data_IF_031801999002
#
_entry.id   IF_031801999002
#
_cell.length_a   1.000
_cell.length_b   1.000
_cell.length_c   1.000
_cell.angle_alpha   90.00
_cell.angle_beta   90.00
_cell.angle_gamma   90.00
#
_symmetry.space_group_name_H-M   'P 1'
#
loop_
_entity.id
_entity.type
_entity.pdbx_description
1 polymer ?
#
# COMPACT_ATOMS: atom_id res chain seq x y z
N UNK A 1 5.40 2.20 -6.60
CA UNK A 1 4.15 2.35 -6.90
C UNK A 1 3.57 2.59 -8.04
N UNK A 2 2.66 1.83 -8.83
CA UNK A 2 2.49 2.83 -10.22
C UNK A 2 0.56 2.12 -10.30
N UNK A 3 0.43 3.12 -11.20
CA UNK A 3 -1.19 2.96 -11.35
C UNK A 3 -1.75 2.58 -12.72
N UNK A 4 -2.55 1.71 -12.87
CA UNK A 4 -3.52 1.28 -14.39
C UNK A 4 -4.56 0.97 -14.85
N UNK A 5 -5.20 1.28 -15.81
CA UNK A 5 -6.45 0.47 -15.78
C UNK A 5 -6.15 -1.20 -16.57
N UNK A 6 -6.69 -1.94 -15.69
CA UNK A 6 -7.01 -3.56 -15.58
C UNK A 6 -8.11 -3.54 -17.06
N UNK A 7 -8.07 -4.70 -17.76
CA UNK A 7 -9.26 -5.32 -18.76
C UNK A 7 -9.03 -6.59 -18.53
N UNK A 8 -10.21 -7.51 -18.17
CA UNK A 8 -10.26 -8.76 -18.11
C UNK A 8 -11.54 -9.35 -17.60
N UNK A 9 -11.58 -10.77 -17.22
CA UNK A 9 -12.83 -11.26 -16.67
C UNK A 9 -12.38 -11.36 -15.41
N UNK A 10 -13.92 -11.35 -14.72
CA UNK A 10 -13.92 -11.29 -13.25
C UNK A 10 -13.41 -12.84 -12.93
N UNK A 11 -12.66 -13.26 -11.50
CA UNK A 11 -12.43 -14.24 -11.51
C UNK A 11 -13.75 -14.76 -10.35
N UNK A 12 -14.39 -13.95 -10.00
CA UNK A 12 -16.06 -14.28 -9.33
C UNK A 12 -16.80 -15.08 -10.16
N UNK A 13 -16.42 -14.67 -11.95
CA UNK A 13 -17.53 -15.21 -12.29
C UNK A 13 -16.72 -16.64 -12.68
N UNK A 14 -15.35 -16.80 -13.05
CA UNK A 14 -15.09 -17.81 -13.16
C UNK A 14 -15.06 -18.97 -12.51
N UNK A 15 -15.15 -18.74 -10.74
CA UNK A 15 -15.18 -19.26 -9.95
C UNK A 15 -16.34 -19.56 -9.56
N UNK A 16 -17.91 -19.06 -10.01
CA UNK A 16 -19.16 -19.37 -10.20
C UNK A 16 -19.63 -20.58 -11.19
N UNK A 17 -18.91 -20.27 -12.46
CA UNK A 17 -19.36 -20.78 -13.60
C UNK A 17 -18.10 -22.57 -13.35
N UNK A 18 -17.58 -22.96 -12.41
CA UNK A 18 -16.58 -23.77 -12.07
C UNK A 18 -17.51 -24.46 -10.25
N UNK A 19 -18.55 -23.59 -10.20
CA UNK A 19 -19.60 -24.36 -9.03
C UNK A 19 -19.31 -24.13 -8.01
N UNK A 20 -18.53 -22.86 -7.34
CA UNK A 20 -17.88 -22.36 -6.61
C UNK A 20 -18.64 -20.60 -6.48
N UNK A 21 -20.46 -21.46 -5.90
CA UNK A 21 -21.35 -20.13 -5.34
C UNK A 21 -20.66 -19.45 -3.97
N UNK A 22 -20.60 -20.48 -3.10
CA UNK A 22 -20.56 -20.32 -1.84
C UNK A 22 -19.43 -20.84 -1.00
N UNK A 23 -18.65 -20.32 -0.51
CA UNK A 23 -17.28 -20.25 -0.31
C UNK A 23 -17.46 -21.43 1.07
N UNK A 24 -18.20 -20.70 2.17
CA UNK A 24 -18.45 -21.53 3.37
C UNK A 24 -18.59 -22.65 2.92
N UNK A 25 -19.57 -22.73 2.33
CA UNK A 25 -20.94 -24.15 1.98
C UNK A 25 -19.50 -25.27 1.05
N UNK A 26 -18.46 -24.61 0.78
CA UNK A 26 -17.72 -26.06 -0.05
C UNK A 26 -15.89 -25.91 1.12
N UNK A 27 -16.25 -25.42 2.26
CA UNK A 27 -15.01 -25.38 2.66
C UNK A 27 -14.16 -24.82 2.17
N UNK A 28 -14.36 -23.95 1.61
CA UNK A 28 -12.95 -23.25 0.71
C UNK A 28 -12.63 -21.62 1.54
N UNK A 29 -11.89 -21.70 2.47
CA UNK A 29 -11.13 -20.36 2.49
C UNK A 29 -10.61 -19.16 2.17
N UNK A 30 -9.29 -19.93 1.06
CA UNK A 30 -8.86 -19.33 0.19
C UNK A 30 -8.97 -19.68 -1.28
N UNK A 31 -8.49 -19.00 -2.52
CA UNK A 31 -8.16 -19.00 -3.80
C UNK A 31 -6.83 -18.15 -3.41
N UNK A 32 -5.92 -19.63 -4.22
CA UNK A 32 -4.48 -19.89 -4.94
C UNK A 32 -4.34 -19.40 -5.99
N UNK A 33 -3.37 -18.42 -6.41
CA UNK A 33 -2.56 -18.30 -7.59
C UNK A 33 -1.09 -18.85 -7.74
N UNK A 34 -1.25 -19.60 -8.74
CA UNK A 34 0.21 -20.18 -9.88
C UNK A 34 0.38 -19.48 -10.25
N UNK A 35 2.06 -18.88 -10.90
CA UNK A 35 2.37 -18.43 -11.97
C UNK A 35 3.31 -19.73 -12.49
N UNK A 36 3.61 -19.70 -14.05
CA UNK A 36 5.10 -20.09 -14.48
C UNK A 36 6.82 -20.01 -14.25
N UNK A 37 6.02 -19.04 -13.02
CA UNK A 37 7.56 -19.02 -12.63
C UNK A 37 7.68 -19.48 -11.34
N UNK A 38 6.91 -20.40 -10.85
CA UNK A 38 6.24 -21.07 -9.84
C UNK A 38 6.57 -20.23 -8.71
N UNK A 39 6.01 -18.95 -8.67
CA UNK A 39 5.55 -18.13 -7.65
C UNK A 39 4.26 -18.48 -7.53
N UNK A 40 3.90 -18.68 -6.06
CA UNK A 40 2.61 -18.58 -5.51
C UNK A 40 1.85 -17.65 -4.61
N UNK A 41 0.82 -17.82 -4.47
CA UNK A 41 0.24 -16.50 -3.45
C UNK A 41 -1.16 -16.86 -3.54
N UNK A 42 -1.99 -16.41 -1.92
CA UNK A 42 -3.37 -16.70 -2.19
C UNK A 42 -4.08 -15.38 -1.30
N UNK A 43 -5.54 -15.39 -2.09
CA UNK A 43 -6.19 -14.51 -1.24
C UNK A 43 -7.62 -14.95 -0.59
N UNK A 44 -7.94 -14.16 0.67
CA UNK A 44 -9.27 -14.92 0.99
C UNK A 44 -10.33 -15.06 0.03
N UNK A 45 -11.18 -16.13 0.32
CA UNK A 45 -12.33 -16.83 -0.85
C UNK A 45 -13.22 -15.62 -0.50
N UNK A 46 -13.83 -14.83 0.33
CA UNK A 46 -14.19 -13.77 0.66
C UNK A 46 -14.07 -12.42 -0.27
N UNK A 47 -12.52 -12.17 -0.32
CA UNK A 47 -12.07 -11.64 -1.44
C UNK A 47 -12.40 -11.84 -2.78
N UNK A 48 -12.08 -13.04 -3.53
CA UNK A 48 -12.10 -13.66 -4.56
C UNK A 48 -13.80 -13.64 -5.06
N UNK A 49 -14.90 -13.73 -4.47
CA UNK A 49 -16.35 -14.08 -4.62
C UNK A 49 -16.69 -12.78 -4.11
N UNK A 50 -16.65 -11.61 -3.28
CA UNK A 50 -17.23 -10.70 -3.60
C UNK A 50 -17.29 -9.70 -4.68
N UNK A 51 -18.57 -9.18 -5.11
CA UNK A 51 -19.13 -8.39 -6.15
C UNK A 51 -18.48 -6.95 -6.06
N UNK A 52 -18.17 -6.84 -4.85
CA UNK A 52 -17.40 -5.78 -4.11
C UNK A 52 -15.65 -5.96 -4.92
N UNK A 53 -15.11 -7.34 -4.71
CA UNK A 53 -13.86 -7.88 -4.70
C UNK A 53 -13.28 -6.92 -6.17
N UNK A 54 -13.77 -6.84 -7.06
CA UNK A 54 -13.17 -6.49 -8.31
C UNK A 54 -12.01 -7.18 -8.83
N UNK A 55 -11.87 -8.47 -8.20
CA UNK A 55 -10.74 -9.38 -8.71
C UNK A 55 -10.63 -9.46 -10.27
N UNK A 56 -9.95 -9.44 -10.96
CA UNK A 56 -9.56 -9.91 -12.55
C UNK A 56 -8.53 -11.13 -12.49
N UNK A 57 -9.41 -12.19 -13.85
CA UNK A 57 -8.33 -12.64 -14.65
C UNK A 57 -8.14 -11.53 -15.75
N UNK A 58 -6.85 -10.70 -15.85
CA UNK A 58 -6.26 -9.77 -16.57
C UNK A 58 -5.45 -10.22 -17.40
N UNK A 59 -6.00 -9.53 -18.83
CA UNK A 59 -5.44 -9.96 -19.88
C UNK A 59 -4.92 -8.50 -21.09
N UNK A 60 -5.13 -7.42 -20.58
CA UNK A 60 -5.35 -6.17 -20.93
C UNK A 60 -4.69 -4.90 -19.70
N UNK A 61 -4.11 -4.16 -19.87
CA UNK A 61 -3.22 -3.08 -19.15
C UNK A 61 -3.35 -2.21 -20.05
N UNK A 62 -4.19 -0.65 -19.47
CA UNK A 62 -4.33 0.35 -20.33
C UNK A 62 -4.63 0.83 -21.52
N UNK A 63 -5.32 -0.61 -22.16
CA UNK A 63 -6.45 -1.19 -23.33
C UNK A 63 -5.80 -1.33 -24.49
N UNK A 64 -4.40 -2.28 -24.08
CA UNK A 64 -3.30 -2.89 -24.85
C UNK A 64 -3.52 -3.83 -24.46
N UNK A 65 -3.04 -4.97 -25.10
CA UNK A 65 -2.79 -6.35 -24.88
C UNK A 65 -1.70 -6.64 -23.66
N UNK A 66 -1.53 -7.22 -22.73
CA UNK A 66 -0.39 -7.43 -21.79
C UNK A 66 1.31 -7.58 -22.15
N UNK A 67 1.79 -6.61 -21.90
CA UNK A 67 3.29 -6.61 -21.67
C UNK A 67 3.88 -7.97 -21.19
N UNK A 68 5.04 -8.10 -21.52
CA UNK A 68 5.19 -9.65 -21.20
C UNK A 68 6.02 -9.44 -19.50
N UNK A 69 6.63 -8.10 -19.26
CA UNK A 69 6.89 -8.01 -17.92
C UNK A 69 6.05 -7.94 -16.69
N UNK A 70 4.56 -7.57 -17.67
CA UNK A 70 3.36 -7.33 -16.49
C UNK A 70 2.12 -8.93 -16.73
N UNK A 71 3.26 -9.21 -17.23
CA UNK A 71 2.63 -10.81 -16.88
C UNK A 71 1.30 -11.78 -18.26
N UNK A 72 2.37 -11.35 -19.55
CA UNK A 72 1.04 -11.69 -20.39
C UNK A 72 1.24 -13.34 -20.23
N UNK A 73 0.45 -13.91 -21.04
CA UNK A 73 -1.18 -13.42 -21.21
C UNK A 73 -1.88 -13.31 -20.39
N UNK A 74 -1.75 -13.65 -19.15
CA UNK A 74 -2.31 -13.84 -18.00
C UNK A 74 -2.06 -13.26 -17.27
N UNK A 75 -2.65 -12.51 -16.03
CA UNK A 75 -2.54 -12.37 -14.63
C UNK A 75 -3.30 -12.11 -13.76
N UNK A 76 -3.14 -12.27 -12.56
CA UNK A 76 -4.58 -11.96 -11.54
C UNK A 76 -4.28 -10.35 -11.13
N UNK A 77 -5.26 -9.96 -10.96
CA UNK A 77 -5.23 -8.40 -10.45
C UNK A 77 -6.27 -8.58 -9.31
N UNK A 78 -6.04 -8.28 -7.73
CA UNK A 78 -6.30 -8.18 -6.50
C UNK A 78 -6.37 -6.54 -6.09
N UNK A 79 -7.52 -5.66 -6.84
CA UNK A 79 -7.59 -5.07 -6.10
C UNK A 79 -7.40 -4.57 -4.32
N UNK A 80 -6.77 -3.47 -3.79
CA UNK A 80 -6.29 -2.72 -2.64
C UNK A 80 -5.57 -4.01 -2.02
N UNK A 81 -4.94 -4.33 -2.36
CA UNK A 81 -4.08 -5.87 -2.17
C UNK A 81 -2.22 -5.76 -2.15
N UNK A 82 -1.29 -6.04 -1.48
CA UNK A 82 0.29 -5.72 -1.84
C UNK A 82 0.18 -6.53 -3.20
N UNK A 83 1.13 -6.11 -4.01
CA UNK A 83 1.45 -6.78 -5.32
C UNK A 83 1.90 -8.19 -5.85
N UNK A 84 2.33 -8.94 -4.42
CA UNK A 84 2.71 -10.37 -4.25
C UNK A 84 1.21 -11.26 -4.57
N UNK A 85 -0.18 -10.61 -4.27
CA UNK A 85 -1.38 -10.89 -4.36
C UNK A 85 -1.48 -11.20 -5.55
N UNK A 86 -0.62 -10.07 -6.89
CA UNK A 86 -1.43 -10.28 -8.03
C UNK A 86 -0.14 -10.96 -9.14
N UNK A 87 -0.53 -12.43 -9.13
CA UNK A 87 0.63 -13.40 -9.62
C UNK A 87 0.56 -13.08 -10.84
N UNK A 88 1.49 -12.49 -11.64
CA UNK A 88 2.38 -12.51 -13.05
C UNK A 88 2.18 -13.74 -13.76
N UNK A 89 1.91 -14.40 -14.88
CA UNK A 89 1.81 -15.47 -15.64
C UNK A 89 1.63 -16.39 -15.48
N UNK A 90 -0.27 -16.25 -15.56
CA UNK A 90 -1.09 -16.98 -14.40
C UNK A 90 -1.44 -18.51 -14.93
N UNK A 91 -0.89 -19.66 -14.20
CA UNK A 91 -1.13 -20.63 -15.16
C UNK A 91 -2.47 -21.67 -14.34
N UNK A 92 -2.83 -21.46 -12.95
CA UNK A 92 -3.37 -22.43 -11.68
C UNK A 92 -3.66 -21.05 -11.13
N UNK A 93 -5.67 -21.79 -10.79
CA UNK A 93 -6.33 -20.76 -9.82
C UNK A 93 -6.50 -22.52 -9.26
N UNK A 94 -6.77 -22.21 -7.37
CA UNK A 94 -6.92 -23.46 -7.24
C UNK A 94 -8.08 -22.83 -5.66
N UNK A 95 -9.12 -23.22 -5.58
CA UNK A 95 -10.16 -23.17 -4.55
C UNK A 95 -9.35 -24.23 -3.46
N UNK A 96 -8.78 -23.79 -1.57
CA UNK A 96 -8.87 -24.58 -0.63
C UNK A 96 -9.14 -24.09 0.35
N UNK A 97 -9.24 -25.04 1.75
CA UNK A 97 -9.06 -24.51 3.08
C UNK A 97 -7.86 -24.58 2.89
N UNK A 98 -6.81 -23.54 2.84
CA UNK A 98 -5.29 -23.66 3.16
C UNK A 98 -4.78 -22.62 1.95
N UNK A 99 -4.32 -21.58 2.94
CA UNK A 99 -2.99 -20.52 2.06
C UNK A 99 -2.00 -21.12 1.40
N UNK A 100 -1.72 -20.79 0.05
CA UNK A 100 -0.80 -21.11 -0.70
C UNK A 100 0.22 -21.31 -0.26
N UNK A 101 1.30 -22.50 -0.19
CA UNK A 101 2.24 -22.54 0.08
C UNK A 101 3.56 -22.22 -0.39
N UNK A 102 4.97 -22.10 -0.07
CA UNK A 102 5.59 -21.24 -0.53
C UNK A 102 6.32 -20.06 0.23
N UNK A 103 7.29 -19.04 -0.07
CA UNK A 103 8.54 -18.20 0.82
C UNK A 103 7.34 -17.05 0.40
N UNK A 104 6.63 -17.02 -0.37
CA UNK A 104 6.33 -15.86 -0.84
C UNK A 104 4.57 -15.17 0.09
N UNK A 105 4.28 -16.50 0.66
CA UNK A 105 2.93 -16.65 1.62
C UNK A 105 3.24 -16.95 2.75
N UNK A 106 3.27 -18.26 3.05
CA UNK A 106 3.70 -19.43 4.36
C UNK A 106 4.81 -18.56 5.01
N UNK A 107 6.02 -18.09 4.18
CA UNK A 107 7.04 -18.20 4.51
C UNK A 107 7.56 -16.57 5.08
N UNK A 108 8.69 -16.12 5.44
CA UNK A 108 9.07 -14.75 5.77
C UNK A 108 8.59 -14.11 5.18
N UNK A 109 8.87 -14.05 3.73
CA UNK A 109 8.59 -12.80 2.81
C UNK A 109 6.89 -12.15 3.08
N UNK A 110 6.79 -11.24 2.90
CA UNK A 110 5.09 -10.11 2.72
C UNK A 110 4.58 -10.21 3.94
N UNK A 111 5.48 -10.54 5.51
CA UNK A 111 5.11 -10.33 6.50
C UNK A 111 5.53 -9.08 7.61
N UNK A 112 4.86 -8.72 8.44
CA UNK A 112 5.21 -7.60 9.24
C UNK A 112 5.15 -8.11 10.43
N UNK A 113 6.43 -7.98 11.44
CA UNK A 113 6.99 -8.10 12.38
C UNK A 113 6.98 -6.60 13.33
N UNK A 114 6.97 -6.70 14.87
CA UNK A 114 7.01 -5.80 15.76
C UNK A 114 8.81 -5.88 15.39
N UNK A 115 8.95 -4.28 16.13
CA UNK A 115 10.47 -3.52 16.13
C UNK A 115 11.38 -4.51 16.92
N UNK A 116 10.52 -4.91 17.87
CA UNK A 116 11.14 -6.02 19.23
C UNK A 116 11.76 -8.09 18.26
N UNK A 117 11.39 -7.27 17.15
CA UNK A 117 11.85 -8.91 16.67
C UNK A 117 12.95 -8.86 16.19
N UNK A 118 14.48 -9.12 16.91
CA UNK A 118 15.17 -9.25 16.09
C UNK A 118 16.06 -11.08 15.99
N UNK A 119 15.13 -11.68 15.89
CA UNK A 119 15.48 -13.11 15.26
C UNK A 119 14.71 -13.82 15.18
N UNK A 120 14.18 -14.73 14.18
CA UNK A 120 13.13 -15.45 13.91
C UNK A 120 13.26 -16.76 14.49
N UNK A 121 14.72 -17.10 15.51
CA UNK A 121 14.57 -18.38 16.26
C UNK A 121 13.13 -18.70 17.23
N UNK A 122 12.78 -19.40 17.49
CA UNK A 122 11.45 -19.87 18.18
C UNK A 122 10.29 -19.50 17.84
N UNK A 123 10.17 -18.89 16.50
CA UNK A 123 9.17 -18.00 15.83
C UNK A 123 8.33 -18.80 14.98
N UNK A 124 7.41 -19.39 14.61
CA UNK A 124 6.47 -20.14 14.16
C UNK A 124 5.83 -19.07 12.82
N UNK A 125 6.59 -18.94 11.86
CA UNK A 125 6.35 -17.97 10.79
C UNK A 125 5.24 -18.01 9.85
N UNK A 126 5.32 -19.36 9.70
CA UNK A 126 3.40 -20.07 8.69
C UNK A 126 2.58 -19.38 10.07
N UNK A 127 2.37 -18.90 11.18
CA UNK A 127 1.21 -18.54 11.90
C UNK A 127 1.03 -17.02 11.72
N UNK A 128 2.20 -16.35 11.34
CA UNK A 128 2.36 -14.80 11.06
C UNK A 128 1.13 -14.58 9.83
N UNK A 129 0.61 -13.50 10.18
CA UNK A 129 -0.26 -13.02 9.00
C UNK A 129 0.16 -12.84 7.64
N UNK A 130 0.26 -13.13 5.95
CA UNK A 130 0.52 -12.90 5.35
C UNK A 130 -0.10 -11.50 5.36
N UNK A 131 0.76 -10.39 4.73
CA UNK A 131 -0.19 -9.21 4.22
C UNK A 131 -0.87 -9.53 2.80
N UNK A 132 -1.69 -9.05 3.41
CA UNK A 132 -3.39 -9.15 2.34
C UNK A 132 -3.01 -7.36 2.26
N UNK A 133 -4.16 -6.69 2.38
CA UNK A 133 -4.55 -5.35 2.46
C UNK A 133 -3.04 -4.35 2.88
N UNK A 134 -3.02 -3.06 1.94
CA UNK A 134 -2.07 -2.40 2.66
C UNK A 134 -2.60 -1.69 3.52
N UNK A 135 -1.99 -0.65 4.11
CA UNK A 135 -1.86 0.31 4.90
C UNK A 135 -2.40 1.33 4.32
N UNK A 136 -3.07 2.85 5.13
CA UNK A 136 -2.95 3.79 4.21
C UNK A 136 -1.25 4.45 3.99
N UNK A 137 -0.72 5.10 2.63
CA UNK A 137 0.01 5.74 2.24
C UNK A 137 -0.35 7.07 1.87
N UNK A 138 0.83 7.88 1.95
CA UNK A 138 1.40 8.97 1.06
C UNK A 138 2.70 9.21 1.06
N UNK A 139 2.42 10.04 -0.06
CA UNK A 139 3.96 10.41 -0.73
C UNK A 139 3.99 12.01 -1.02
N UNK A 140 5.10 12.60 -0.69
CA UNK A 140 5.70 13.80 -1.62
C UNK A 140 6.05 13.78 -2.75
N UNK A 141 5.89 14.64 -4.13
CA UNK A 141 6.77 14.62 -4.95
C UNK A 141 6.81 16.02 -5.50
N UNK A 142 6.23 16.65 -4.74
CA UNK A 142 7.03 17.82 -5.47
C UNK A 142 7.09 18.89 -3.77
N UNK A 143 7.63 19.75 -3.09
CA UNK A 143 9.16 19.67 -3.96
C UNK A 143 9.79 18.43 -3.67
N UNK A 144 10.89 18.70 -4.86
CA UNK A 144 11.52 17.00 -4.66
C UNK A 144 12.66 17.36 -3.27
N UNK A 145 13.10 15.94 -3.23
CA UNK A 145 13.54 15.75 -1.54
C UNK A 145 15.25 16.69 -1.69
N UNK A 146 15.25 17.56 -0.85
CA UNK A 146 16.51 18.70 -0.68
C UNK A 146 16.13 19.97 -2.00
N UNK A 147 15.20 20.06 -2.15
CA UNK A 147 14.95 21.38 -3.08
C UNK A 147 14.97 22.96 -2.10
N UNK A 148 15.84 23.49 -2.53
CA UNK A 148 15.84 24.99 -1.69
C UNK A 148 14.74 25.24 -1.90
N UNK A 149 13.95 25.76 -1.09
CA UNK A 149 13.06 27.32 -0.69
C UNK A 149 13.15 27.94 -0.04
N UNK A 150 12.73 29.29 -0.21
CA UNK A 150 12.82 30.31 0.21
C UNK A 150 12.16 30.33 1.29
N UNK A 151 12.55 30.67 2.79
CA UNK A 151 11.93 30.61 3.91
C UNK A 151 11.19 31.46 4.61
N UNK A 152 9.99 31.66 4.89
CA UNK A 152 8.99 33.00 4.97
C UNK A 152 7.91 32.92 4.00
N UNK A 153 7.91 32.12 2.92
CA UNK A 153 7.02 32.02 1.93
C UNK A 153 6.13 30.89 1.70
N UNK A 154 4.90 31.10 1.20
CA UNK A 154 3.83 29.74 1.23
C UNK A 154 4.68 29.23 0.18
N UNK A 155 4.93 27.51 0.21
CA UNK A 155 4.90 26.55 -1.01
C UNK A 155 4.35 25.81 -0.98
N UNK A 156 3.69 25.10 -2.72
CA UNK A 156 3.18 24.36 -2.73
C UNK A 156 3.54 22.85 -2.86
N UNK A 157 2.79 21.92 -2.06
CA UNK A 157 3.22 20.44 -1.73
C UNK A 157 2.25 20.09 -2.28
N UNK A 158 2.72 18.84 -3.33
CA UNK A 158 2.08 18.12 -4.32
C UNK A 158 2.35 16.69 -3.80
N UNK A 159 1.55 15.86 -4.31
CA UNK A 159 1.51 14.10 -3.92
C UNK A 159 0.29 13.24 -4.43
N UNK A 160 0.66 12.32 -4.02
CA UNK A 160 -0.73 11.17 -3.80
C UNK A 160 -0.29 10.21 -2.56
N UNK A 161 -2.35 9.62 -2.17
CA UNK A 161 -1.80 9.05 -1.20
C UNK A 161 -2.94 8.02 -1.73
N UNK A 162 -2.99 6.88 -1.28
CA UNK A 162 -3.77 5.39 -1.17
C UNK A 162 -4.05 4.82 0.01
N UNK A 163 -5.13 3.68 0.22
CA UNK A 163 -5.05 2.95 0.88
C UNK A 163 -5.49 1.91 0.64
N UNK A 164 -5.13 0.86 1.11
CA UNK A 164 -5.45 -1.01 0.68
C UNK A 164 -6.98 -1.22 0.74
N UNK A 165 -7.62 -2.20 0.83
CA UNK A 165 -8.91 -2.79 0.67
C UNK A 165 -10.07 -2.13 0.09
N UNK A 166 -9.94 -0.92 -0.75
CA UNK A 166 -11.24 -0.34 -1.40
C UNK A 166 -11.21 1.03 -0.50
N UNK A 167 -10.44 1.51 0.66
CA UNK A 167 -10.92 2.55 1.44
C UNK A 167 -10.40 3.88 0.74
N UNK A 168 -11.68 4.68 0.53
CA UNK A 168 -11.29 5.97 0.15
C UNK A 168 -10.35 6.93 0.74
N UNK A 169 -9.35 7.48 0.14
CA UNK A 169 -8.53 9.04 0.85
C UNK A 169 -9.89 10.09 1.12
N UNK A 170 -10.04 10.25 2.72
CA UNK A 170 -11.22 11.31 3.20
C UNK A 170 -10.41 12.94 3.22
N UNK A 171 -8.70 12.52 3.54
CA UNK A 171 -8.58 13.58 4.37
C UNK A 171 -6.62 13.47 4.05
N UNK A 172 -6.20 14.33 3.34
CA UNK A 172 -4.89 14.74 3.58
C UNK A 172 -4.03 15.88 4.61
N UNK A 173 -3.36 15.66 5.59
CA UNK A 173 -2.65 16.70 5.86
C UNK A 173 -0.89 17.05 5.87
N UNK A 174 -0.92 18.01 5.89
CA UNK A 174 0.66 18.80 5.44
C UNK A 174 1.03 19.35 6.65
N UNK A 175 2.36 19.36 6.87
CA UNK A 175 3.06 19.92 7.98
C UNK A 175 4.29 20.21 7.02
N UNK A 176 4.51 21.90 7.41
CA UNK A 176 6.32 22.32 6.96
C UNK A 176 7.19 22.34 8.18
N UNK A 177 6.87 22.01 9.37
CA UNK A 177 7.21 22.45 10.89
C UNK A 177 7.51 21.19 12.05
N UNK A 178 7.75 20.60 11.00
CA UNK A 178 8.12 18.88 12.16
C UNK A 178 7.12 18.53 12.77
N UNK A 179 5.64 18.71 11.98
CA UNK A 179 4.92 18.05 12.30
C UNK A 179 4.01 19.20 13.75
N UNK A 180 4.47 20.03 13.50
CA UNK A 180 3.77 21.30 14.91
C UNK A 180 2.33 21.66 14.67
N UNK A 181 2.02 22.22 13.34
CA UNK A 181 0.80 22.64 12.42
C UNK A 181 0.28 22.05 11.56
N UNK A 182 -0.42 21.59 11.04
CA UNK A 182 -1.16 20.71 10.03
C UNK A 182 -2.04 22.21 9.20
N UNK A 183 -1.89 21.97 7.83
CA UNK A 183 -2.73 22.44 7.01
C UNK A 183 -3.45 20.94 5.66
N UNK A 184 -4.85 21.05 6.09
CA UNK A 184 -5.71 20.41 4.72
C UNK A 184 -5.24 20.76 3.28
N UNK A 185 -4.92 19.72 3.03
CA UNK A 185 -4.72 19.19 1.21
C UNK A 185 -5.97 19.23 0.53
N UNK A 186 -6.17 20.22 -0.75
CA UNK A 186 -6.95 19.57 -1.47
C UNK A 186 -7.06 18.33 -2.63
N UNK A 187 -7.74 17.69 -2.26
CA UNK A 187 -7.97 16.25 -3.16
C UNK A 187 -7.98 16.68 -4.30
N UNK A 188 -7.65 16.34 -5.07
CA UNK A 188 -7.54 16.50 -6.63
C UNK A 188 -8.34 15.13 -7.91
N UNK A 189 -6.85 14.29 -8.68
CA UNK A 189 -7.54 13.22 -9.45
C UNK A 189 -7.56 12.24 -8.31
N UNK A 190 -9.01 11.37 -8.98
CA UNK A 190 -9.12 10.21 -8.00
C UNK A 190 -9.46 10.72 -6.43
N UNK A 191 -10.24 11.54 -6.39
CA UNK A 191 -10.77 11.96 -4.90
C UNK A 191 -12.27 11.73 -5.23
N UNK A 192 -12.73 11.37 -6.67
CA UNK A 192 -14.37 10.98 -6.80
C UNK A 192 -14.29 9.47 -6.55
N UNK A 193 -13.98 8.99 -6.64
CA UNK A 193 -13.82 7.19 -6.73
C UNK A 193 -14.60 6.84 -4.94
N UNK A 194 -15.83 5.99 -5.79
CA UNK A 194 -16.66 5.20 -4.60
C UNK A 194 -15.80 4.59 -3.24
N UNK A 195 -15.48 4.91 -2.28
CA UNK A 195 -15.40 4.95 -0.87
C UNK A 195 -14.92 3.58 -0.17
N UNK A 196 -15.68 2.58 -1.14
CA UNK A 196 -15.44 1.20 -0.95
C UNK A 196 -14.88 0.21 -2.02
N UNK A 197 -14.91 0.94 -2.77
CA UNK A 197 -14.00 0.77 -4.20
C UNK A 197 -13.29 1.35 -4.87
N UNK A 198 -12.32 2.40 -3.81
CA UNK A 198 -11.17 3.11 -4.26
C UNK A 198 -9.43 2.65 -4.50
N UNK A 199 -9.51 1.93 -5.87
CA UNK A 199 -8.43 1.38 -5.99
C UNK A 199 -7.25 2.09 -6.28
N UNK A 200 -7.70 3.07 -6.81
CA UNK A 200 -6.15 3.74 -7.63
C UNK A 200 -6.40 5.10 -6.77
N UNK A 201 -4.62 5.47 -6.52
CA UNK A 201 -4.26 6.36 -5.54
C UNK A 201 -5.40 7.64 -5.69
N UNK A 202 -5.34 8.77 -5.03
CA UNK A 202 -5.85 9.63 -5.03
C UNK A 202 -4.81 11.04 -5.12
N UNK A 203 -4.81 12.24 -6.09
CA UNK A 203 -3.65 12.75 -5.62
C UNK A 203 -4.12 14.50 -4.98
N UNK A 204 -3.48 15.18 -4.47
CA UNK A 204 -3.16 15.85 -3.15
C UNK A 204 -2.40 17.45 -3.57
N UNK A 205 -2.90 18.43 -3.19
CA UNK A 205 -2.28 19.62 -3.86
C UNK A 205 -2.76 20.62 -2.08
N UNK A 206 -1.41 20.56 -1.76
CA UNK A 206 -1.73 21.78 0.02
C UNK A 206 -0.42 23.10 0.03
N UNK A 207 -1.21 24.14 0.27
CA UNK A 207 -0.67 25.41 0.88
C UNK A 207 0.09 24.84 2.39
N UNK A 208 1.61 25.52 2.03
CA UNK A 208 2.20 25.61 3.71
C UNK A 208 2.80 26.87 3.91
N UNK A 209 2.98 27.43 4.72
CA UNK A 209 3.84 28.42 5.52
C UNK A 209 5.29 27.77 5.51
N UNK A 210 6.04 28.03 4.92
CA UNK A 210 7.89 27.97 5.45
C UNK A 210 8.08 28.73 6.56
N UNK A 211 8.85 27.80 7.25
CA UNK A 211 8.94 28.37 8.62
C UNK A 211 10.07 29.29 8.62
N UNK A 212 9.84 30.17 8.98
CA UNK A 212 11.00 31.96 8.92
C UNK A 212 12.41 30.70 9.91
N UNK A 213 13.51 30.84 9.38
CA UNK A 213 14.45 30.60 10.35
C UNK A 213 14.51 31.69 12.10
N UNK A 214 14.66 30.83 12.97
CA UNK A 214 14.49 31.46 13.98
C UNK A 214 15.56 32.17 14.27
N UNK A 215 15.63 33.81 14.54
CA UNK A 215 16.81 34.29 14.91
C UNK A 215 17.66 33.33 16.10
N UNK A 216 19.22 33.03 15.76
CA UNK A 216 19.21 32.50 16.90
C UNK A 216 19.68 33.69 17.95
N UNK A 217 18.65 33.79 18.98
CA UNK A 217 19.26 34.51 20.31
C UNK A 217 20.12 33.73 20.90
N UNK A 218 20.93 34.91 20.73
CA UNK A 218 22.33 34.70 21.65
C UNK A 218 22.01 34.03 23.03
N UNK A 219 21.97 32.37 23.12
CA UNK A 219 22.48 32.08 24.50
C UNK A 219 23.99 31.98 24.46
N UNK A 220 24.28 32.89 24.70
CA UNK A 220 25.81 33.43 25.18
C UNK A 220 25.96 32.71 26.59
N UNK A 221 26.27 31.60 26.37
CA UNK A 221 26.62 30.47 28.03
C UNK A 221 26.96 31.74 28.77
N UNK A 222 26.47 31.89 30.07
CA UNK A 222 26.88 32.42 31.27
C UNK A 222 27.65 31.56 31.38
N UNK A 223 28.62 31.26 31.37
CA UNK A 223 29.87 30.61 31.96
C UNK A 223 30.09 31.05 33.30
N UNK A 224 29.52 30.16 34.54
CA UNK A 224 29.68 30.39 35.64
C UNK A 224 31.03 29.79 36.18
N UNK A 225 31.27 31.67 36.73
CA UNK A 225 33.03 31.70 37.12
C UNK A 225 32.89 30.59 38.24
N UNK A 226 34.34 29.46 38.66
CA UNK A 226 34.34 29.43 39.90
C UNK A 226 34.43 30.32 41.10
N UNK A 227 33.27 29.76 42.04
CA UNK A 227 33.56 30.63 43.51
C UNK A 227 34.89 29.61 43.90
N UNK A 228 35.52 30.67 43.98
CA UNK A 228 37.47 30.95 44.98
C UNK A 228 36.16 30.81 46.47
N UNK A 229 36.34 29.72 47.15
CA UNK A 229 35.98 29.74 48.73
C UNK A 229 36.93 30.06 49.52
N UNK A 230 37.22 31.35 50.55
CA UNK A 230 38.00 31.11 51.98
C UNK A 230 37.84 30.21 52.69
N UNK A 231 38.54 29.52 53.37
CA UNK A 231 38.31 28.55 54.27
C UNK A 231 39.00 27.24 54.03
#
# INVERSE_FOLDING_TARGET
ISNARWGGVYLRDVLMECGLTSPLRAGVEHVQFEGEDGTKASIPASKALSEYGDVLLAYEMNGEPLPADHGYPLRAVVPGHVGVRNIKWLRKVVASDEEAEGVWQRGIAYKSFGPNVTSLEGLDVAKAPAMQEMPVQSVIVSPVAHAALEPGEDTTLQGFAWSGGGRGITRVECSADDGRSWHTATLTEGADQPRERAWAWTFWECEVPLPTPASEGQEKGQETAPRDGPG
#
